data_IF_501718196907
#
_entry.id   IF_501718196907
#
_cell.length_a   1.000
_cell.length_b   1.000
_cell.length_c   1.000
_cell.angle_alpha   90.00
_cell.angle_beta   90.00
_cell.angle_gamma   90.00
#
_symmetry.space_group_name_H-M   'P 1'
#
loop_
_entity.id
_entity.type
_entity.pdbx_description
1 polymer ?
#
# COMPACT_ATOMS: atom_id res chain seq x y z
N UNK A 1 22.03 -26.62 7.85
CA UNK A 1 21.66 -25.36 6.94
C UNK A 1 20.48 -24.27 6.71
N UNK A 2 20.99 -23.00 7.51
CA UNK A 2 20.10 -21.91 8.19
C UNK A 2 19.10 -21.81 6.91
N UNK A 3 18.00 -21.01 7.59
CA UNK A 3 16.99 -20.54 6.92
C UNK A 3 16.99 -19.47 6.56
N UNK A 4 17.04 -19.11 5.01
CA UNK A 4 17.30 -18.25 3.68
C UNK A 4 16.09 -16.84 4.68
N UNK A 5 17.42 -16.11 4.85
CA UNK A 5 16.73 -14.65 5.68
C UNK A 5 15.96 -14.21 4.63
N UNK A 6 14.69 -13.63 4.89
CA UNK A 6 13.59 -12.89 3.94
C UNK A 6 13.04 -13.69 2.68
N UNK A 7 12.84 -14.27 3.02
CA UNK A 7 12.52 -15.70 2.15
C UNK A 7 11.06 -15.31 1.37
N UNK A 8 9.88 -14.99 1.88
CA UNK A 8 8.97 -14.68 1.73
C UNK A 8 9.06 -13.81 0.59
N UNK A 9 9.79 -12.58 0.52
CA UNK A 9 10.42 -11.17 0.12
C UNK A 9 10.85 -11.46 -1.46
N UNK A 10 11.96 -11.83 -1.09
CA UNK A 10 12.71 -12.66 -2.35
C UNK A 10 12.03 -13.81 -3.19
N UNK A 11 11.08 -14.64 -2.69
CA UNK A 11 10.10 -15.53 -3.66
C UNK A 11 8.90 -14.20 -3.98
N UNK A 12 8.63 -13.09 -3.53
CA UNK A 12 7.70 -12.12 -4.19
C UNK A 12 8.38 -11.37 -5.42
N UNK A 13 9.17 -11.29 -5.21
CA UNK A 13 10.52 -10.16 -5.95
C UNK A 13 10.36 -11.18 -7.08
N UNK A 14 11.07 -12.64 -6.81
CA UNK A 14 11.21 -13.29 -8.08
C UNK A 14 10.37 -13.61 -9.01
N UNK A 15 9.61 -14.14 -8.48
CA UNK A 15 7.70 -14.40 -9.31
C UNK A 15 7.55 -13.05 -10.20
N UNK A 16 7.78 -12.07 -9.62
CA UNK A 16 6.91 -10.87 -10.61
C UNK A 16 7.95 -9.99 -11.48
N UNK A 17 9.08 -10.43 -11.31
CA UNK A 17 10.50 -10.25 -12.11
C UNK A 17 10.39 -11.16 -13.43
N UNK A 18 9.79 -12.65 -12.96
CA UNK A 18 9.73 -13.61 -14.19
C UNK A 18 8.45 -13.90 -14.49
N UNK A 19 7.44 -12.96 -14.15
CA UNK A 19 5.98 -13.05 -14.51
C UNK A 19 5.56 -14.18 -14.03
N UNK A 20 5.87 -15.18 -13.08
CA UNK A 20 5.23 -16.70 -12.95
C UNK A 20 4.03 -16.39 -11.59
N UNK A 21 3.45 -16.87 -11.54
CA UNK A 21 1.66 -17.16 -11.02
C UNK A 21 2.34 -18.24 -9.71
N UNK A 22 1.54 -18.42 -8.64
CA UNK A 22 1.67 -19.21 -7.62
C UNK A 22 1.00 -20.32 -8.27
N UNK A 23 0.49 -20.39 -9.01
CA UNK A 23 -0.34 -21.70 -9.53
C UNK A 23 0.64 -22.03 -10.75
N UNK A 24 1.70 -21.25 -11.50
CA UNK A 24 2.43 -21.91 -12.17
C UNK A 24 3.84 -22.22 -11.61
N UNK A 25 4.49 -21.93 -10.23
CA UNK A 25 5.42 -22.37 -9.31
C UNK A 25 5.08 -23.49 -9.05
N UNK A 26 3.80 -23.74 -8.66
CA UNK A 26 3.36 -25.00 -8.07
C UNK A 26 3.20 -26.28 -8.77
N UNK A 27 2.77 -25.99 -10.16
CA UNK A 27 2.72 -27.06 -10.98
C UNK A 27 4.04 -27.53 -11.52
N UNK A 28 5.03 -26.17 -11.17
CA UNK A 28 6.88 -26.62 -12.34
C UNK A 28 7.39 -27.31 -10.90
N UNK A 29 7.27 -27.08 -9.52
CA UNK A 29 7.39 -27.72 -8.52
C UNK A 29 6.75 -29.36 -7.68
N UNK A 30 5.33 -29.29 -8.52
CA UNK A 30 4.63 -30.57 -8.05
C UNK A 30 4.19 -30.40 -6.76
N UNK A 31 3.76 -29.43 -6.22
CA UNK A 31 3.55 -28.76 -5.04
C UNK A 31 2.11 -27.98 -4.99
N UNK A 32 1.31 -28.25 -3.44
CA UNK A 32 0.22 -27.49 -3.62
C UNK A 32 0.44 -26.12 -3.65
N UNK A 33 -0.56 -25.53 -4.29
CA UNK A 33 -0.71 -24.10 -4.58
C UNK A 33 -0.77 -23.47 -3.11
N UNK A 34 -1.06 -24.13 -1.87
CA UNK A 34 -1.44 -23.58 -0.54
C UNK A 34 0.13 -23.50 0.11
N UNK A 35 0.35 -24.52 -0.29
CA UNK A 35 2.46 -24.35 0.21
C UNK A 35 2.88 -23.19 -0.02
N UNK A 36 3.10 -22.61 -1.51
CA UNK A 36 3.59 -21.66 -2.18
C UNK A 36 2.98 -20.80 -1.69
N UNK A 37 1.66 -20.70 -1.39
CA UNK A 37 0.90 -19.51 -0.78
C UNK A 37 1.60 -19.14 0.64
N UNK A 38 1.86 -19.90 1.54
CA UNK A 38 2.56 -19.84 2.80
C UNK A 38 4.04 -19.77 3.08
N UNK A 39 4.63 -20.05 1.57
CA UNK A 39 6.20 -19.64 1.46
C UNK A 39 5.96 -17.89 1.34
N UNK A 40 5.33 -17.21 0.30
CA UNK A 40 4.98 -16.15 0.23
C UNK A 40 4.40 -15.61 1.89
N UNK A 41 3.86 -15.72 2.33
CA UNK A 41 3.48 -15.23 3.49
C UNK A 41 4.35 -15.34 4.72
N UNK A 42 5.39 -16.38 4.84
CA UNK A 42 6.75 -16.32 5.52
C UNK A 42 6.21 -17.35 6.78
N UNK A 43 5.09 -17.93 6.45
CA UNK A 43 4.29 -18.58 7.71
C UNK A 43 5.18 -20.23 7.73
N UNK A 44 6.06 -20.85 6.05
CA UNK A 44 6.70 -22.11 6.36
C UNK A 44 8.01 -21.34 5.34
N UNK A 45 9.01 -22.30 5.69
CA UNK A 45 10.31 -22.65 4.52
C UNK A 45 10.38 -23.46 3.94
N UNK A 46 10.76 -23.33 2.56
CA UNK A 46 10.85 -24.41 1.53
C UNK A 46 11.91 -25.74 2.15
N UNK A 47 11.89 -26.79 1.92
CA UNK A 47 12.93 -27.51 2.32
C UNK A 47 14.10 -27.18 1.51
N UNK A 48 14.97 -28.11 1.59
CA UNK A 48 16.24 -28.00 0.41
C UNK A 48 15.71 -28.70 -0.81
N UNK A 49 14.96 -29.66 -0.89
CA UNK A 49 14.66 -29.88 -2.16
C UNK A 49 14.19 -28.93 -2.76
N UNK A 50 13.21 -28.49 -2.14
CA UNK A 50 12.35 -27.59 -2.90
C UNK A 50 12.92 -26.08 -3.10
N UNK A 51 13.77 -25.57 -2.71
CA UNK A 51 14.20 -24.69 -2.70
C UNK A 51 15.68 -24.41 -4.08
N UNK A 52 16.05 -26.02 -4.46
CA UNK A 52 16.97 -25.90 -5.55
C UNK A 52 16.48 -26.21 -6.63
N UNK A 53 14.38 -27.04 -6.52
CA UNK A 53 14.35 -26.76 -7.62
C UNK A 53 13.14 -25.48 -8.09
N UNK A 54 13.10 -24.63 -7.24
CA UNK A 54 12.73 -23.23 -7.49
C UNK A 54 14.13 -22.32 -7.61
N UNK A 55 15.25 -22.70 -7.74
CA UNK A 55 16.10 -21.75 -7.93
C UNK A 55 16.46 -22.67 -9.59
N UNK A 56 16.66 -23.88 -10.55
CA UNK A 56 16.44 -24.14 -11.31
C UNK A 56 15.16 -23.43 -12.58
N UNK A 57 13.81 -23.29 -11.38
CA UNK A 57 13.17 -22.77 -11.79
C UNK A 57 13.46 -21.29 -12.52
N UNK A 58 13.65 -20.15 -11.30
CA UNK A 58 14.50 -19.22 -11.98
C UNK A 58 15.66 -18.77 -12.76
N UNK A 59 16.42 -20.10 -13.03
CA UNK A 59 17.68 -19.75 -13.54
C UNK A 59 17.34 -20.09 -15.06
N UNK A 60 16.11 -20.80 -15.24
CA UNK A 60 15.24 -20.96 -16.65
C UNK A 60 14.82 -19.84 -17.53
N UNK A 61 14.65 -18.62 -16.66
CA UNK A 61 14.10 -17.43 -16.62
C UNK A 61 15.20 -16.09 -16.65
N UNK A 62 16.18 -16.49 -15.90
CA UNK A 62 17.05 -15.58 -15.43
C UNK A 62 18.44 -15.93 -15.82
N UNK A 63 19.09 -16.15 -16.63
CA UNK A 63 20.49 -16.56 -16.86
C UNK A 63 21.25 -16.21 -15.84
N UNK A 64 22.19 -17.05 -15.65
CA UNK A 64 22.97 -17.06 -14.21
C UNK A 64 22.33 -16.92 -12.58
N UNK A 65 21.12 -17.13 -12.49
CA UNK A 65 20.94 -17.34 -11.45
C UNK A 65 21.07 -18.71 -10.52
N UNK A 66 21.64 -18.50 -9.44
CA UNK A 66 21.88 -19.70 -8.48
C UNK A 66 21.78 -19.76 -7.50
N UNK A 67 22.16 -20.23 -6.35
CA UNK A 67 21.44 -21.35 -5.12
C UNK A 67 22.24 -20.09 -3.92
N UNK A 68 23.34 -19.29 -4.57
CA UNK A 68 23.89 -18.40 -3.35
C UNK A 68 23.42 -17.12 -3.29
N UNK A 69 22.82 -16.85 -4.85
CA UNK A 69 21.89 -15.38 -4.77
C UNK A 69 20.99 -15.61 -3.66
N UNK A 70 20.42 -16.43 -3.20
CA UNK A 70 19.42 -16.41 -2.25
C UNK A 70 19.85 -15.94 -0.54
N UNK A 71 21.51 -15.89 -0.61
CA UNK A 71 22.17 -15.28 0.60
C UNK A 71 22.62 -14.18 0.86
N UNK A 72 22.06 -13.04 -0.32
CA UNK A 72 22.30 -11.97 -0.51
C UNK A 72 20.98 -11.26 0.41
N UNK A 73 21.08 -10.00 1.03
CA UNK A 73 19.61 -9.48 1.38
C UNK A 73 18.70 -9.08 0.19
N UNK A 74 17.57 -8.60 0.83
CA UNK A 74 16.47 -8.62 -0.14
C UNK A 74 16.52 -7.53 -1.11
N UNK A 75 17.41 -6.26 -0.59
CA UNK A 75 18.18 -5.42 -2.11
C UNK A 75 19.15 -5.51 -2.92
N UNK A 76 19.89 -6.70 -2.22
CA UNK A 76 20.82 -7.54 -3.32
C UNK A 76 20.46 -7.92 -4.15
N UNK A 77 19.29 -9.11 -3.32
CA UNK A 77 18.68 -10.12 -4.32
C UNK A 77 17.72 -9.25 -5.65
N UNK A 78 16.85 -8.17 -5.41
CA UNK A 78 16.23 -7.73 -6.10
C UNK A 78 16.92 -6.88 -7.02
N UNK A 79 18.07 -6.51 -6.72
CA UNK A 79 19.56 -5.96 -7.91
C UNK A 79 19.87 -6.87 -9.22
N UNK A 80 19.82 -8.31 -8.57
CA UNK A 80 20.10 -8.99 -9.17
C UNK A 80 19.14 -9.08 -10.85
N UNK A 81 17.68 -8.73 -10.09
CA UNK A 81 16.21 -8.63 -11.04
C UNK A 81 16.61 -7.49 -11.83
N UNK A 82 17.37 -6.50 -11.89
CA UNK A 82 17.62 -5.05 -12.02
C UNK A 82 16.19 -4.19 -11.48
N UNK A 83 15.65 -4.61 -10.10
CA UNK A 83 15.03 -4.05 -9.97
C UNK A 83 15.69 -3.20 -8.38
N UNK A 84 15.43 -1.71 -8.10
CA UNK A 84 15.61 -1.31 -6.84
C UNK A 84 14.39 -1.08 -6.33
N UNK A 85 14.77 -1.65 -5.15
CA UNK A 85 13.59 -1.59 -3.70
C UNK A 85 13.58 -0.04 -3.24
N UNK A 86 12.34 0.45 -3.47
CA UNK A 86 12.77 1.77 -2.30
C UNK A 86 12.96 1.64 -1.31
N UNK A 87 13.56 2.11 -0.42
CA UNK A 87 13.34 2.47 0.75
C UNK A 87 12.76 3.29 1.77
N UNK A 88 12.48 2.83 2.85
CA UNK A 88 11.65 3.78 3.92
C UNK A 88 12.48 4.87 4.17
N UNK A 89 11.73 5.80 4.43
CA UNK A 89 12.76 7.38 4.72
C UNK A 89 13.66 7.52 3.35
N UNK A 90 13.49 6.80 2.19
CA UNK A 90 14.41 7.58 1.74
C UNK A 90 13.89 9.00 0.93
N UNK A 91 14.54 9.72 0.37
CA UNK A 91 13.90 11.39 -0.06
C UNK A 91 13.98 10.79 -1.66
N UNK A 92 12.66 11.12 -1.98
CA UNK A 92 12.33 11.23 -3.47
C UNK A 92 13.03 12.30 -4.46
N UNK A 93 13.63 13.18 -3.81
CA UNK A 93 13.99 14.65 -4.60
C UNK A 93 15.40 14.15 -4.62
N UNK A 94 16.08 12.99 -3.83
CA UNK A 94 17.46 12.73 -5.07
C UNK A 94 17.40 11.52 -5.31
N UNK A 95 16.72 10.84 -5.84
CA UNK A 95 16.37 9.73 -6.22
C UNK A 95 16.06 10.00 -7.93
N UNK A 96 14.98 11.13 -7.64
CA UNK A 96 14.42 11.71 -9.00
C UNK A 96 14.51 13.64 -9.23
N UNK A 97 15.43 13.62 -9.20
CA UNK A 97 15.73 15.04 -9.51
C UNK A 97 14.69 16.42 -10.01
N UNK A 98 13.86 15.44 -10.65
CA UNK A 98 13.57 16.67 -11.93
C UNK A 98 11.83 16.58 -10.93
N UNK A 99 11.84 16.08 -9.74
CA UNK A 99 10.83 16.11 -8.99
C UNK A 99 11.15 16.96 -7.74
N UNK A 100 12.10 17.54 -7.40
CA UNK A 100 12.86 18.33 -6.39
C UNK A 100 11.37 19.31 -6.14
N UNK A 101 11.14 20.24 -7.01
CA UNK A 101 10.57 21.42 -6.99
C UNK A 101 9.41 20.77 -6.07
N UNK A 102 8.67 19.86 -6.44
CA UNK A 102 7.15 19.34 -5.84
C UNK A 102 7.54 18.97 -4.42
N UNK A 103 9.09 18.42 -4.19
CA UNK A 103 9.46 17.45 -3.15
C UNK A 103 9.39 18.55 -2.25
N UNK A 104 9.86 20.11 -2.50
CA UNK A 104 10.55 20.76 -0.87
C UNK A 104 9.00 21.36 -1.07
N UNK A 105 8.36 21.66 -2.10
CA UNK A 105 6.75 22.31 -1.51
C UNK A 105 5.98 21.44 -0.53
N UNK A 106 6.35 19.98 -0.58
CA UNK A 106 5.77 18.73 0.27
C UNK A 106 6.56 18.60 1.40
N UNK A 107 7.86 18.90 1.12
CA UNK A 107 8.47 19.40 2.82
C UNK A 107 8.30 20.33 3.71
N UNK A 108 7.85 22.04 2.64
CA UNK A 108 7.55 22.38 3.34
C UNK A 108 6.11 22.52 4.25
N UNK A 109 4.74 22.34 3.57
CA UNK A 109 3.86 21.98 4.00
C UNK A 109 4.23 20.53 5.26
N UNK A 110 5.18 19.61 5.17
CA UNK A 110 4.72 18.61 6.54
C UNK A 110 5.73 19.55 7.05
N UNK A 111 6.23 20.50 7.31
CA UNK A 111 6.95 20.73 8.08
C UNK A 111 5.96 21.78 9.16
N UNK A 112 4.67 22.13 8.24
CA UNK A 112 3.85 23.05 8.58
C UNK A 112 2.44 22.39 9.05
N UNK A 113 2.45 21.20 8.12
CA UNK A 113 1.09 20.15 8.97
C UNK A 113 1.50 19.10 8.78
N UNK A 114 2.40 18.40 8.60
CA UNK A 114 2.92 17.04 8.60
C UNK A 114 2.05 16.20 9.49
N UNK A 115 1.61 16.56 10.82
CA UNK A 115 1.85 16.36 11.94
C UNK A 115 0.00 15.65 12.15
N UNK A 116 -0.71 16.42 11.30
CA UNK A 116 -2.06 16.05 10.76
C UNK A 116 -2.43 14.57 10.61
N UNK A 117 -1.72 14.47 9.59
CA UNK A 117 -1.71 13.30 8.88
C UNK A 117 -1.14 12.52 9.87
N UNK A 118 -0.32 11.60 10.36
CA UNK A 118 0.37 11.13 11.46
C UNK A 118 -0.26 10.29 12.58
N UNK A 119 -0.17 8.89 12.28
CA UNK A 119 -0.94 7.90 12.97
C UNK A 119 -1.29 6.34 12.28
N UNK A 120 -1.81 5.58 13.11
CA UNK A 120 -2.72 4.35 12.66
C UNK A 120 -3.84 4.24 11.55
N UNK A 121 -3.87 3.99 10.37
CA UNK A 121 -4.82 4.55 9.65
C UNK A 121 -5.46 2.89 9.06
N UNK A 122 -6.92 2.74 8.62
CA UNK A 122 -7.30 1.91 7.96
C UNK A 122 -8.09 2.43 6.52
N UNK A 123 -7.74 1.71 5.38
CA UNK A 123 -7.96 2.17 3.96
C UNK A 123 -9.75 1.25 3.55
N UNK A 124 -10.80 1.88 3.36
CA UNK A 124 -11.34 1.29 3.19
C UNK A 124 -11.91 1.69 0.75
N UNK A 125 -11.50 0.38 0.62
CA UNK A 125 -12.26 -0.01 -0.98
C UNK A 125 -12.78 -0.54 -1.50
N UNK A 126 -13.36 -0.49 -2.75
CA UNK A 126 -13.86 -1.59 -3.14
C UNK A 126 -13.03 -2.77 -3.83
N UNK A 127 -12.98 -4.12 -3.81
CA UNK A 127 -12.51 -4.89 -4.79
C UNK A 127 -12.77 -4.95 -6.11
N UNK A 128 -11.92 -4.83 -6.83
CA UNK A 128 -12.40 -5.15 -8.50
C UNK A 128 -12.22 -6.30 -8.64
N UNK A 129 -11.86 -7.40 -8.13
CA UNK A 129 -12.20 -8.80 -8.44
C UNK A 129 -13.60 -9.53 -7.97
N UNK A 130 -13.87 -8.76 -6.96
CA UNK A 130 -15.08 -9.65 -5.83
C UNK A 130 -15.55 -8.28 -5.74
N UNK A 131 -17.28 -8.63 -6.76
CA UNK A 131 -18.11 -7.65 -6.48
C UNK A 131 -18.64 -7.27 -5.15
N UNK A 132 -19.04 -6.14 -4.95
CA UNK A 132 -19.77 -5.76 -3.60
C UNK A 132 -18.96 -5.94 -2.37
N UNK A 133 -17.48 -6.57 -2.25
CA UNK A 133 -16.79 -6.39 -1.40
C UNK A 133 -16.44 -4.93 -0.81
N UNK A 134 -15.52 -4.84 0.41
CA UNK A 134 -15.01 -3.73 0.48
C UNK A 134 -13.72 -4.48 1.21
N UNK A 135 -12.52 -4.05 0.45
CA UNK A 135 -11.21 -4.39 1.42
C UNK A 135 -10.75 -3.14 2.05
N UNK A 136 -10.04 -3.87 3.19
CA UNK A 136 -9.18 -3.11 4.48
C UNK A 136 -7.73 -3.28 4.28
N UNK A 137 -7.23 -2.23 4.51
CA UNK A 137 -5.87 -2.17 4.41
C UNK A 137 -5.45 -1.65 6.09
N UNK A 138 -4.19 -1.73 6.45
CA UNK A 138 -3.98 -1.20 8.00
C UNK A 138 -2.50 -0.70 7.82
N UNK A 139 -2.54 0.50 8.34
CA UNK A 139 -0.95 0.93 7.90
C UNK A 139 -0.77 2.26 8.84
N UNK A 140 0.91 3.02 8.41
CA UNK A 140 1.05 3.78 9.41
C UNK A 140 1.67 4.68 8.57
N UNK A 141 1.18 6.17 9.04
CA UNK A 141 1.71 7.64 8.18
C UNK A 141 3.13 8.22 8.91
N UNK A 142 4.03 8.78 9.08
CA UNK A 142 4.58 9.04 9.76
C UNK A 142 5.67 10.04 9.08
N UNK A 143 5.82 10.78 10.09
CA UNK A 143 7.30 12.06 9.24
C UNK A 143 8.57 11.44 9.63
N UNK A 144 9.53 11.44 8.32
CA UNK A 144 10.56 10.85 8.35
C UNK A 144 11.66 11.37 8.50
N UNK A 145 12.97 11.13 8.61
CA UNK A 145 14.21 12.30 8.82
C UNK A 145 14.34 13.23 7.80
N UNK A 146 14.08 12.90 6.54
CA UNK A 146 13.92 13.68 5.63
C UNK A 146 12.87 14.57 5.35
N UNK A 147 11.81 14.50 6.19
CA UNK A 147 10.47 15.31 6.96
C UNK A 147 9.83 15.27 5.77
N UNK A 148 9.73 14.43 5.19
CA UNK A 148 8.08 13.95 4.20
C UNK A 148 7.62 13.01 5.29
N UNK A 149 6.38 12.77 4.68
CA UNK A 149 5.67 11.57 5.26
C UNK A 149 6.14 10.26 4.41
N UNK A 150 5.98 9.24 5.56
CA UNK A 150 6.43 8.38 4.62
C UNK A 150 5.04 7.37 5.00
N UNK A 151 4.65 6.41 4.20
CA UNK A 151 3.41 5.53 4.65
C UNK A 151 4.04 4.03 4.19
N UNK A 152 2.98 3.64 4.83
CA UNK A 152 3.22 2.17 4.75
C UNK A 152 1.80 1.27 5.37
N UNK A 153 0.82 0.47 4.41
CA UNK A 153 -0.41 -0.08 4.15
C UNK A 153 -0.08 -1.34 3.92
N UNK A 154 -0.62 -2.56 4.66
CA UNK A 154 -0.58 -3.43 5.07
C UNK A 154 -2.04 -4.15 4.60
N UNK A 155 -2.28 -4.82 3.63
CA UNK A 155 -3.40 -6.46 3.86
C UNK A 155 -3.21 -6.82 2.65
N UNK A 156 -4.26 -8.27 3.10
CA UNK A 156 -4.12 -9.50 2.25
C UNK A 156 -2.73 -9.94 1.84
N UNK A 157 -1.81 -9.83 2.63
CA UNK A 157 -0.59 -10.32 2.36
C UNK A 157 0.13 -9.76 1.37
N UNK A 158 0.39 -8.31 1.20
CA UNK A 158 0.67 -7.18 0.35
C UNK A 158 1.19 -6.25 1.10
N UNK A 159 2.06 -5.80 1.19
CA UNK A 159 2.69 -4.54 1.79
C UNK A 159 3.08 -3.11 0.65
N UNK A 160 2.05 -1.93 0.85
CA UNK A 160 2.48 -0.89 0.09
C UNK A 160 3.28 -0.04 0.53
N UNK A 161 4.38 0.53 0.26
CA UNK A 161 5.11 1.69 0.77
C UNK A 161 5.56 3.03 -0.33
N UNK A 162 5.84 4.11 0.43
CA UNK A 162 5.61 5.30 -0.53
C UNK A 162 5.94 6.65 0.33
N UNK A 163 5.24 7.55 0.14
CA UNK A 163 4.97 8.60 0.37
C UNK A 163 3.94 9.62 0.41
N UNK A 164 3.50 10.54 1.48
CA UNK A 164 2.27 11.15 0.94
C UNK A 164 2.94 12.35 1.04
N UNK A 165 2.58 13.76 0.41
CA UNK A 165 2.87 15.07 0.12
C UNK A 165 2.06 15.54 0.04
N UNK A 166 1.91 16.33 1.28
CA UNK A 166 0.73 17.08 1.79
C UNK A 166 0.63 18.72 0.68
N UNK A 167 -0.03 19.23 -0.16
CA UNK A 167 0.20 20.26 -1.09
C UNK A 167 -1.42 20.89 -0.85
N UNK A 168 -1.56 22.19 -1.29
CA UNK A 168 -2.61 23.10 -0.88
C UNK A 168 -4.55 22.49 -0.59
N UNK A 169 -4.16 22.01 0.40
CA UNK A 169 -5.20 20.91 1.06
C UNK A 169 -5.86 20.05 0.57
N UNK A 170 -4.72 19.16 -0.51
CA UNK A 170 -4.63 17.67 -0.86
C UNK A 170 -3.46 16.80 -0.29
N UNK A 171 -3.47 15.87 -0.35
CA UNK A 171 -2.75 14.48 0.35
C UNK A 171 -2.36 13.94 -1.19
N UNK A 172 -1.38 14.12 -1.80
CA UNK A 172 -0.94 13.27 -2.81
C UNK A 172 0.01 11.94 -2.41
N UNK A 173 -0.84 10.83 -2.36
CA UNK A 173 -0.05 9.69 -1.97
C UNK A 173 0.80 8.71 -2.91
N UNK A 174 1.99 8.17 -2.95
CA UNK A 174 2.20 7.67 -3.98
C UNK A 174 2.81 6.18 -3.20
N UNK A 175 2.21 5.35 -3.85
CA UNK A 175 2.69 3.43 -3.08
C UNK A 175 3.36 3.18 -4.46
N UNK A 176 3.86 1.91 -4.11
CA UNK A 176 4.28 1.00 -4.66
C UNK A 176 4.07 -0.37 -4.07
N UNK A 177 3.75 -1.22 -4.37
CA UNK A 177 4.13 -2.87 -3.90
C UNK A 177 5.12 -3.45 -3.65
N UNK A 178 6.06 -3.45 -2.55
CA UNK A 178 6.88 -3.72 -2.24
C UNK A 178 7.58 -5.43 -3.07
N UNK A 179 6.29 -6.02 -2.73
CA UNK A 179 6.24 -7.49 -3.24
C UNK A 179 5.66 -7.11 -4.58
N UNK A 180 4.89 -6.55 -4.92
CA UNK A 180 3.89 -6.38 -5.90
C UNK A 180 4.64 -5.55 -7.65
N UNK A 181 5.41 -4.73 -7.38
CA UNK A 181 6.07 -3.82 -8.53
C UNK A 181 4.79 -3.21 -9.15
N UNK A 182 3.66 -2.83 -8.44
CA UNK A 182 2.62 -2.03 -9.16
C UNK A 182 2.68 -0.44 -8.18
N UNK A 183 2.70 0.35 -8.82
CA UNK A 183 3.12 1.36 -8.32
C UNK A 183 0.88 1.95 -7.80
N UNK A 184 0.55 2.80 -7.01
CA UNK A 184 -0.70 3.04 -6.99
C UNK A 184 -0.34 4.65 -6.74
N UNK A 185 -1.60 5.25 -6.71
CA UNK A 185 -1.35 6.72 -6.75
C UNK A 185 -2.95 7.59 -5.83
N UNK A 186 -3.02 7.84 -5.09
CA UNK A 186 -4.29 8.27 -4.10
C UNK A 186 -3.85 9.79 -3.96
N UNK A 187 -5.18 10.78 -4.14
CA UNK A 187 -5.43 11.84 -3.89
C UNK A 187 -6.39 11.46 -3.05
N UNK A 188 -5.84 12.26 -1.58
CA UNK A 188 -6.54 12.34 -0.58
C UNK A 188 -7.36 13.96 -0.48
N UNK A 189 -8.26 14.66 0.08
CA UNK A 189 -8.90 15.72 0.53
C UNK A 189 -8.58 15.91 1.70
N UNK A 190 -8.15 16.80 1.75
CA UNK A 190 -6.80 17.43 3.38
C UNK A 190 -7.83 17.93 4.17
N UNK A 191 -7.52 17.98 5.62
CA UNK A 191 -8.37 18.57 6.63
C UNK A 191 -7.83 19.66 7.04
N UNK A 192 -8.52 20.77 7.44
CA UNK A 192 -8.02 21.76 8.14
C UNK A 192 -7.89 21.80 9.86
N UNK A 193 -8.39 20.80 10.15
CA UNK A 193 -8.29 20.36 12.16
C UNK A 193 -6.87 19.71 12.02
N UNK A 194 -6.24 19.97 13.30
CA UNK A 194 -4.67 19.70 13.85
C UNK A 194 -4.85 18.06 13.74
N UNK A 195 -5.43 16.85 13.50
CA UNK A 195 -5.41 15.74 13.21
C UNK A 195 -6.69 15.06 12.33
N UNK A 196 -6.07 14.61 11.45
CA UNK A 196 -7.00 13.93 10.24
C UNK A 196 -7.65 12.46 10.85
N UNK A 197 -9.13 12.48 11.37
CA UNK A 197 -9.53 11.61 11.40
C UNK A 197 -10.61 10.26 10.50
N UNK A 198 -10.72 11.24 9.31
CA UNK A 198 -11.29 10.66 8.24
C UNK A 198 -11.00 11.55 6.85
N UNK A 199 -10.49 10.17 5.95
CA UNK A 199 -9.63 11.31 4.55
C UNK A 199 -10.56 10.80 3.84
N UNK A 200 -11.01 11.08 2.72
CA UNK A 200 -11.71 10.80 1.59
C UNK A 200 -11.06 11.07 0.60
N UNK A 201 -11.07 10.44 -0.95
CA UNK A 201 -9.97 10.19 -1.85
C UNK A 201 -10.43 9.68 -2.89
N UNK A 202 -9.81 9.73 -4.77
CA UNK A 202 -9.33 8.86 -5.23
C UNK A 202 -7.93 7.84 -5.73
N UNK A 203 -8.28 6.55 -5.74
CA UNK A 203 -7.37 5.77 -5.85
C UNK A 203 -7.04 5.20 -7.12
N UNK A 204 -5.82 5.80 -8.13
CA UNK A 204 -5.48 4.77 -9.24
C UNK A 204 -4.77 3.91 -8.50
N UNK A 205 -4.98 2.70 -9.40
CA UNK A 205 -3.92 1.31 -9.58
C UNK A 205 -4.55 0.59 -10.95
N UNK A 206 -3.26 -0.20 -11.01
CA UNK A 206 -3.49 -1.87 -11.88
C UNK A 206 -3.69 -3.16 -10.80
N UNK A 207 -5.36 -3.88 -11.55
CA UNK A 207 -5.73 -4.55 -10.88
C UNK A 207 -4.56 -5.27 -10.71
N UNK A 208 -4.53 -6.69 -10.19
CA UNK A 208 -3.43 -7.82 -9.86
C UNK A 208 -4.19 -9.05 -10.94
N UNK A 209 -5.34 -8.84 -11.77
CA UNK A 209 -5.19 -9.56 -12.60
C UNK A 209 -4.49 -9.92 -13.70
N UNK A 210 -4.54 -10.81 -14.60
CA UNK A 210 -3.78 -11.18 -15.81
C UNK A 210 -3.57 -9.86 -16.84
N UNK A 211 -4.42 -9.21 -17.00
CA UNK A 211 -4.95 -7.95 -17.72
C UNK A 211 -3.69 -6.73 -17.32
N UNK A 212 -3.89 -6.27 -15.82
CA UNK A 212 -3.43 -5.56 -15.21
C UNK A 212 -4.37 -4.28 -15.46
N UNK A 213 -5.45 -4.85 -15.41
CA UNK A 213 -6.95 -3.31 -15.42
C UNK A 213 -6.67 -2.67 -14.82
N UNK A 214 -5.77 -1.38 -14.96
CA UNK A 214 -6.17 0.27 -14.92
C UNK A 214 -7.45 0.69 -14.40
N UNK A 215 -7.51 0.96 -13.25
CA UNK A 215 -8.85 1.61 -12.37
C UNK A 215 -8.37 2.89 -11.73
N UNK A 216 -9.94 3.48 -11.80
CA UNK A 216 -10.06 4.77 -10.81
C UNK A 216 -10.94 4.26 -9.60
N UNK A 217 -10.82 4.38 -8.42
CA UNK A 217 -11.92 4.51 -7.57
C UNK A 217 -11.93 5.12 -6.06
N UNK A 218 -12.99 5.43 -5.43
CA UNK A 218 -13.09 6.30 -4.05
C UNK A 218 -12.43 5.20 -3.28
N UNK A 219 -11.79 5.89 -2.36
CA UNK A 219 -11.18 4.96 -0.78
C UNK A 219 -11.41 6.10 -0.02
N UNK A 220 -11.61 5.59 1.32
CA UNK A 220 -11.35 6.21 2.56
C UNK A 220 -10.30 5.54 3.37
N UNK A 221 -9.85 6.46 3.96
CA UNK A 221 -8.94 6.52 5.08
C UNK A 221 -9.37 7.18 6.63
N UNK A 222 -9.21 5.84 7.50
CA UNK A 222 -10.00 6.20 8.90
C UNK A 222 -9.05 6.16 9.97
N UNK A 223 -8.86 7.00 11.09
CA UNK A 223 -8.09 7.03 11.27
C UNK A 223 -7.98 5.33 12.84
N UNK A 224 -6.96 5.00 13.19
CA UNK A 224 -7.39 3.69 13.98
C UNK A 224 -6.53 4.16 15.61
N UNK A 225 -5.54 4.84 15.41
CA UNK A 225 -4.94 4.94 16.78
C UNK A 225 -4.04 6.12 16.35
N UNK A 226 -3.41 6.31 17.28
CA UNK A 226 -2.21 7.60 17.30
C UNK A 226 -0.79 6.67 17.47
N UNK A 227 0.07 7.59 16.79
CA UNK A 227 1.77 7.25 16.64
C UNK A 227 1.88 6.97 18.07
N UNK A 228 3.45 5.82 18.42
CA UNK A 228 4.43 6.17 19.37
C UNK A 228 5.34 7.09 19.06
N UNK A 229 6.02 7.80 19.86
CA UNK A 229 7.43 8.32 19.34
C UNK A 229 8.70 6.90 19.05
N UNK A 230 8.49 5.92 18.97
CA UNK A 230 8.96 4.73 18.57
C UNK A 230 8.43 3.81 17.30
N UNK A 231 9.65 4.40 16.16
CA UNK A 231 9.29 3.69 14.63
C UNK A 231 9.44 2.25 15.01
N UNK A 232 9.99 1.44 15.63
CA UNK A 232 9.79 0.18 15.38
C UNK A 232 8.91 -0.80 15.93
N UNK A 233 8.54 0.10 17.51
CA UNK A 233 7.59 -0.54 18.13
C UNK A 233 6.09 -0.04 17.15
N UNK A 234 6.14 0.87 16.57
CA UNK A 234 4.77 1.14 15.93
C UNK A 234 4.97 0.84 14.32
N UNK A 235 5.98 0.15 13.74
CA UNK A 235 6.03 -0.73 12.86
C UNK A 235 5.51 -2.07 13.07
N UNK A 236 5.53 -2.52 14.08
CA UNK A 236 5.94 -3.79 15.08
C UNK A 236 3.64 -3.95 15.05
N UNK A 237 3.43 -2.71 15.95
CA UNK A 237 2.11 -2.16 15.82
C UNK A 237 1.55 -2.66 14.74
N UNK A 238 1.45 -2.45 13.39
CA UNK A 238 1.42 -1.84 12.37
C UNK A 238 1.16 -3.61 11.71
N UNK A 239 2.06 -4.12 11.64
CA UNK A 239 2.17 -5.67 11.46
C UNK A 239 0.89 -6.49 12.45
N UNK A 240 0.76 -5.93 13.29
CA UNK A 240 -0.55 -6.86 14.45
C UNK A 240 -1.67 -6.03 13.94
N UNK A 241 -1.97 -5.48 13.54
CA UNK A 241 -3.11 -4.65 12.92
C UNK A 241 -4.14 -5.65 11.92
N UNK A 242 -3.10 -6.13 10.75
CA UNK A 242 -3.71 -7.09 9.84
C UNK A 242 -4.21 -8.10 10.18
N UNK A 243 -3.88 -8.65 11.74
CA UNK A 243 -4.48 -9.74 12.17
C UNK A 243 -5.95 -9.21 13.01
N UNK A 244 -5.77 -8.02 13.99
CA UNK A 244 -6.24 -7.65 14.58
C UNK A 244 -7.51 -7.02 14.00
N UNK A 245 -7.24 -6.34 13.09
CA UNK A 245 -8.13 -5.66 12.87
C UNK A 245 -9.25 -4.11 13.45
N UNK A 246 -8.44 -3.68 14.01
CA UNK A 246 -9.01 -2.49 14.95
C UNK A 246 -10.24 -1.68 14.17
N UNK A 247 -10.94 -1.54 15.35
CA UNK A 247 -12.23 -0.21 14.62
C UNK A 247 -11.27 1.16 14.82
N UNK A 248 -11.77 1.70 13.63
CA UNK A 248 -11.41 3.41 13.57
C UNK A 248 -11.57 4.05 14.83
N UNK A 249 -10.92 5.01 15.34
CA UNK A 249 -11.68 5.94 16.50
C UNK A 249 -12.73 6.82 16.22
N UNK A 250 -13.01 7.30 14.91
CA UNK A 250 -14.43 7.81 14.76
C UNK A 250 -15.12 7.24 13.38
N UNK A 251 -15.74 5.69 13.68
CA UNK A 251 -15.61 5.79 12.17
C UNK A 251 -17.12 5.70 11.14
N UNK A 252 -16.81 5.86 10.14
CA UNK A 252 -18.08 5.90 9.13
C UNK A 252 -18.61 5.08 9.27
N UNK A 253 -20.41 5.20 9.27
CA UNK A 253 -21.15 4.40 9.28
C UNK A 253 -21.29 3.24 8.16
N UNK A 254 -21.40 2.22 8.04
CA UNK A 254 -21.20 0.96 7.05
C UNK A 254 -22.25 1.25 5.84
N UNK A 255 -23.32 1.68 6.08
CA UNK A 255 -24.40 2.34 5.01
C UNK A 255 -23.53 3.56 4.23
N UNK A 256 -23.35 4.50 4.90
CA UNK A 256 -22.26 5.59 4.16
C UNK A 256 -20.93 5.48 3.66
N UNK A 257 -20.21 4.74 4.31
CA UNK A 257 -18.90 3.99 3.32
C UNK A 257 -19.22 3.19 1.71
N UNK A 258 -20.23 2.36 2.30
CA UNK A 258 -20.64 1.81 0.77
C UNK A 258 -21.53 2.70 -0.10
N UNK A 259 -21.99 3.28 0.59
CA UNK A 259 -22.63 4.51 -0.54
C UNK A 259 -21.93 5.43 -1.53
N UNK A 260 -20.75 5.33 -0.44
CA UNK A 260 -19.65 6.65 -0.75
C UNK A 260 -18.72 5.45 -1.86
N UNK A 261 -18.72 4.41 -1.79
CA UNK A 261 -17.26 3.63 -2.16
C UNK A 261 -17.71 2.58 -3.96
N UNK A 262 -19.21 2.68 -3.45
CA UNK A 262 -20.11 2.45 -4.65
C UNK A 262 -20.83 3.44 -5.39
N UNK A 263 -20.48 4.29 -5.61
CA UNK A 263 -21.18 5.56 -6.15
C UNK A 263 -21.15 5.62 -7.20
N UNK A 264 -22.26 5.90 -8.25
CA UNK A 264 -22.76 5.43 -9.79
C UNK A 264 -22.14 7.00 -10.36
N UNK A 265 -21.26 7.06 -11.12
CA UNK A 265 -20.36 8.19 -11.81
C UNK A 265 -20.76 8.28 -13.24
N UNK A 266 -20.96 9.37 -14.31
CA UNK A 266 -21.11 9.35 -15.73
C UNK A 266 -22.33 9.63 -15.99
N UNK A 267 -22.26 9.69 -17.74
CA UNK A 267 -23.44 10.92 -17.94
C UNK A 267 -24.98 10.05 -17.15
N UNK A 268 -25.34 8.77 -17.66
CA UNK A 268 -26.77 8.64 -17.06
C UNK A 268 -27.32 9.12 -15.86
N UNK A 269 -26.12 8.65 -14.51
CA UNK A 269 -26.16 8.90 -13.45
C UNK A 269 -26.37 10.57 -13.22
N UNK A 270 -25.84 11.61 -13.69
CA UNK A 270 -25.84 12.75 -13.55
C UNK A 270 -27.31 12.99 -14.07
N UNK A 271 -27.51 12.77 -15.47
CA UNK A 271 -28.51 13.12 -15.69
C UNK A 271 -29.95 12.22 -14.79
N UNK A 272 -30.09 11.59 -14.42
CA UNK A 272 -31.10 10.93 -13.53
C UNK A 272 -30.90 11.81 -11.93
N UNK A 273 -29.77 12.71 -11.98
CA UNK A 273 -29.44 13.14 -10.49
C UNK A 273 -29.21 12.52 -9.58
N UNK A 274 -28.78 11.28 -9.41
CA UNK A 274 -28.15 10.38 -9.03
C UNK A 274 -26.86 10.42 -8.29
N UNK A 275 -25.83 10.81 -9.22
CA UNK A 275 -24.59 11.14 -9.03
C UNK A 275 -23.82 12.14 -9.76
N UNK A 276 -22.43 12.11 -9.85
CA UNK A 276 -21.65 13.01 -10.91
C UNK A 276 -21.21 13.03 -11.71
N UNK A 277 -21.16 13.54 -12.97
CA UNK A 277 -21.07 13.32 -14.03
C UNK A 277 -19.45 12.55 -14.45
N UNK A 278 -18.31 12.84 -13.49
CA UNK A 278 -17.45 12.23 -13.16
C UNK A 278 -16.74 11.73 -11.78
N UNK A 279 -16.32 11.01 -11.66
CA UNK A 279 -15.68 11.04 -10.15
C UNK A 279 -14.58 11.69 -9.90
N UNK A 280 -15.34 12.35 -8.42
CA UNK A 280 -14.84 13.65 -8.03
C UNK A 280 -15.08 13.55 -6.63
N UNK A 281 -14.54 14.10 -5.25
CA UNK A 281 -14.20 13.94 -4.00
C UNK A 281 -14.85 15.77 -3.98
N UNK A 282 -16.31 15.84 -4.15
CA UNK A 282 -17.02 17.02 -3.67
C UNK A 282 -16.85 17.47 -2.80
N UNK A 283 -17.09 18.61 -2.55
CA UNK A 283 -17.08 19.42 -1.12
C UNK A 283 -18.63 19.02 -0.82
N UNK A 284 -19.79 18.97 -1.02
CA UNK A 284 -20.83 18.32 -0.65
C UNK A 284 -20.78 17.10 0.01
N UNK A 285 -20.44 16.45 -0.27
CA UNK A 285 -20.41 14.64 0.02
C UNK A 285 -19.22 14.36 0.32
N UNK A 286 -18.00 15.78 0.94
CA UNK A 286 -16.65 14.80 1.66
C UNK A 286 -17.12 14.45 3.21
N UNK A 287 -16.80 13.27 3.17
CA UNK A 287 -16.32 12.70 4.89
C UNK A 287 -15.04 13.24 5.68
N UNK A 288 -14.14 13.75 4.46
CA UNK A 288 -13.09 14.18 5.11
C UNK A 288 -13.00 14.99 6.06
N UNK A 289 -12.71 14.95 7.51
CA UNK A 289 -12.60 15.52 9.00
C UNK A 289 -11.91 15.24 9.65
N UNK A 290 -11.22 16.21 10.39
CA UNK A 290 -10.57 16.21 11.59
C UNK A 290 -11.38 16.54 13.11
N UNK A 291 -9.94 16.33 14.04
CA UNK A 291 -10.34 16.61 15.72
C UNK A 291 -9.19 17.83 15.94
N UNK A 292 -9.53 19.10 16.69
CA UNK A 292 -8.81 19.65 17.18
C UNK A 292 -7.98 19.53 18.54
N UNK A 293 -8.81 17.74 18.69
CA UNK A 293 -7.51 17.23 20.26
C UNK A 293 -8.76 16.17 20.63
N UNK A 294 -8.43 15.89 21.67
CA UNK A 294 -9.53 14.54 22.41
C UNK A 294 -10.83 15.49 22.54
N UNK A 295 -11.70 15.49 21.99
CA UNK A 295 -13.03 15.68 22.23
C UNK A 295 -13.88 16.98 21.31
N UNK A 296 -13.12 17.73 20.62
CA UNK A 296 -13.47 18.81 19.76
C UNK A 296 -13.50 18.45 18.24
N UNK A 297 -14.72 17.94 17.56
CA UNK A 297 -15.17 17.72 16.10
C UNK A 297 -15.05 18.81 15.42
N UNK A 298 -14.81 18.95 14.36
CA UNK A 298 -15.50 19.94 13.56
C UNK A 298 -15.86 19.73 11.94
#
# INVERSE_FOLDING_TARGET
MDHVGEFAGKLGVALKATSLSRVAVAQALGVDKSLVGRWLSGAVHPTEHNLARLTALLADRHAGFRMTDWDADLDGFAGRFGIALPRRGADPGVMLPHLRPLIEIAREETGRRGATYEGFFRTARPSLLVADTVFHEYGVVRRNEAGLLDVAMRGSGLLFEGWALPAHNNLFVFLYDSTGLSPLSIVFRGVALPKAMVLDGIMLLAALDAGRTPAAMPVLLERVGDLTDDPEADYATMIAMEAEMPAPLDPVPDAEVRRRLFRDAGPVSSEQGRGDRVLAVTASDAQSRGAAGPGLRG
#
